data_IF_645817494122
#
_entry.id   IF_645817494122
#
_cell.length_a   1.000
_cell.length_b   1.000
_cell.length_c   1.000
_cell.angle_alpha   90.00
_cell.angle_beta   90.00
_cell.angle_gamma   90.00
#
_symmetry.space_group_name_H-M   'P 1'
#
loop_
_entity.id
_entity.type
_entity.pdbx_description
1 polymer ?
#
# COMPACT_ATOMS: atom_id res chain seq x y z
N UNK A 1 -46.51 -10.09 -1.61
CA UNK A 1 -45.99 -10.43 -2.86
C UNK A 1 -46.28 -9.33 -4.08
N UNK A 2 -45.02 -8.47 -4.10
CA UNK A 2 -43.52 -8.82 -4.42
C UNK A 2 -42.73 -7.69 -4.06
N UNK A 3 -41.60 -8.01 -2.96
CA UNK A 3 -40.59 -6.75 -2.72
C UNK A 3 -39.22 -7.19 -3.37
N UNK A 4 -39.12 -5.86 -4.38
CA UNK A 4 -37.86 -5.38 -5.05
C UNK A 4 -36.42 -5.99 -4.62
N UNK A 5 -36.04 -6.88 -6.01
CA UNK A 5 -34.51 -7.37 -5.69
C UNK A 5 -33.26 -6.49 -6.64
N UNK A 6 -32.87 -5.53 -6.28
CA UNK A 6 -32.30 -4.21 -7.17
C UNK A 6 -30.97 -3.99 -6.21
N UNK A 7 -29.84 -4.94 -6.08
CA UNK A 7 -28.59 -4.67 -5.31
C UNK A 7 -27.59 -5.57 -5.46
N UNK A 8 -27.48 -5.73 -6.60
CA UNK A 8 -26.26 -6.82 -7.03
C UNK A 8 -25.11 -5.84 -7.99
N UNK A 9 -25.92 -5.00 -8.91
CA UNK A 9 -25.22 -4.41 -10.37
C UNK A 9 -23.50 -3.07 -9.78
N UNK A 10 -24.26 -2.89 -8.82
CA UNK A 10 -23.11 -1.93 -8.27
C UNK A 10 -21.75 -2.05 -7.46
N UNK A 11 -21.89 -3.52 -7.24
CA UNK A 11 -21.15 -4.11 -6.10
C UNK A 11 -19.95 -5.05 -7.58
N UNK A 12 -20.19 -5.23 -8.44
CA UNK A 12 -19.70 -5.98 -9.59
C UNK A 12 -19.48 -5.46 -10.11
N UNK A 13 -19.69 -4.07 -11.10
CA UNK A 13 -18.78 -2.57 -11.42
C UNK A 13 -17.89 -2.45 -10.72
N UNK A 14 -17.75 -1.85 -9.21
CA UNK A 14 -16.86 -1.56 -8.71
C UNK A 14 -15.60 -2.39 -8.32
N UNK A 15 -15.83 -3.69 -8.47
CA UNK A 15 -14.68 -4.73 -8.55
C UNK A 15 -14.11 -4.55 -9.99
N UNK A 16 -14.58 -4.21 -10.59
CA UNK A 16 -14.18 -4.67 -12.43
C UNK A 16 -13.50 -3.61 -12.61
N UNK A 17 -13.39 -2.56 -11.93
CA UNK A 17 -12.57 -1.12 -12.64
C UNK A 17 -11.47 -1.47 -11.31
N UNK A 18 -11.65 -1.67 -10.01
CA UNK A 18 -10.61 -1.92 -9.17
C UNK A 18 -10.05 -3.25 -9.36
N UNK A 19 -10.13 -3.89 -10.41
CA UNK A 19 -9.15 -4.86 -11.42
C UNK A 19 -8.77 -4.16 -12.72
N UNK A 20 -9.10 -3.49 -13.85
CA UNK A 20 -9.07 -2.83 -14.67
C UNK A 20 -7.73 -1.84 -13.96
N UNK A 21 -8.08 -0.79 -13.12
CA UNK A 21 -6.71 -0.01 -12.62
C UNK A 21 -5.60 -0.93 -11.82
N UNK A 22 -5.59 -2.05 -11.14
CA UNK A 22 -4.96 -2.66 -10.84
C UNK A 22 -3.98 -3.51 -12.00
N UNK A 23 -4.54 -3.87 -13.38
CA UNK A 23 -4.45 -4.12 -14.84
C UNK A 23 -3.69 -2.86 -15.54
N UNK A 24 -3.57 -1.58 -14.92
CA UNK A 24 -3.45 -0.23 -15.80
C UNK A 24 -1.86 -0.49 -15.80
N UNK A 25 -1.33 -0.05 -16.61
CA UNK A 25 0.12 -0.09 -16.76
C UNK A 25 0.64 1.18 -17.33
N UNK A 26 -0.31 2.38 -16.86
CA UNK A 26 -0.20 3.62 -16.77
C UNK A 26 1.14 4.06 -15.61
N UNK A 27 1.83 5.32 -15.75
CA UNK A 27 2.68 4.91 -14.75
C UNK A 27 2.28 6.66 -13.91
N UNK A 28 2.13 6.69 -12.84
CA UNK A 28 2.03 7.88 -12.07
C UNK A 28 2.00 9.23 -13.21
N UNK A 29 1.28 10.46 -13.15
CA UNK A 29 1.70 12.03 -13.67
C UNK A 29 2.89 11.59 -12.56
N UNK A 30 3.82 12.25 -13.67
CA UNK A 30 5.31 13.05 -13.51
C UNK A 30 5.23 13.88 -12.22
N UNK A 31 4.38 14.99 -11.72
CA UNK A 31 3.83 15.80 -10.93
C UNK A 31 3.76 15.08 -9.42
N UNK A 32 3.25 13.97 -9.69
CA UNK A 32 3.18 13.01 -8.28
C UNK A 32 4.03 12.00 -7.96
N UNK A 33 4.67 11.77 -9.25
CA UNK A 33 6.26 10.88 -9.04
C UNK A 33 7.43 12.09 -8.44
N UNK A 34 7.25 13.48 -9.02
CA UNK A 34 8.17 14.22 -8.39
C UNK A 34 7.82 14.62 -6.86
N UNK A 35 6.91 14.85 -6.64
CA UNK A 35 6.63 14.89 -5.06
C UNK A 35 6.72 13.76 -4.38
N UNK A 36 6.84 12.24 -4.97
CA UNK A 36 6.63 11.51 -3.95
C UNK A 36 8.37 11.20 -3.64
N UNK A 37 9.12 11.28 -4.59
CA UNK A 37 11.23 11.82 -5.09
C UNK A 37 11.30 12.80 -3.59
N UNK A 38 10.69 13.89 -3.54
CA UNK A 38 10.82 15.01 -3.00
C UNK A 38 10.61 14.16 -1.41
N UNK A 39 10.09 13.56 -1.16
CA UNK A 39 9.26 12.94 0.60
C UNK A 39 10.01 11.88 0.73
N UNK A 40 11.07 11.41 -0.48
CA UNK A 40 11.80 10.21 -0.02
C UNK A 40 13.47 10.51 -0.18
N UNK A 41 14.51 9.84 0.74
CA UNK A 41 15.72 9.60 0.83
C UNK A 41 15.90 8.83 -0.89
N UNK A 42 17.48 8.98 -1.23
CA UNK A 42 18.01 8.47 -1.92
C UNK A 42 17.48 6.92 -2.34
N UNK A 43 17.91 6.13 -1.21
CA UNK A 43 17.65 5.26 -0.84
C UNK A 43 16.40 4.39 -0.72
N UNK A 44 15.19 5.28 -0.69
CA UNK A 44 13.82 4.95 -0.29
C UNK A 44 13.06 5.45 -1.41
N UNK A 45 13.94 6.71 -2.43
CA UNK A 45 13.19 6.84 -3.84
C UNK A 45 13.63 5.57 -4.69
N UNK A 46 14.69 4.55 -4.48
CA UNK A 46 14.91 3.65 -5.16
C UNK A 46 13.81 2.37 -5.00
N UNK A 47 13.95 1.79 -3.69
CA UNK A 47 12.76 0.92 -3.43
C UNK A 47 11.37 1.59 -3.95
N UNK A 48 11.44 2.51 -4.33
CA UNK A 48 10.01 3.20 -4.51
C UNK A 48 9.97 3.07 -5.81
N UNK A 49 11.06 3.05 -6.74
CA UNK A 49 10.52 3.73 -8.26
C UNK A 49 11.00 1.74 -8.95
N UNK A 50 11.11 0.79 -8.23
CA UNK A 50 10.91 -0.68 -8.29
C UNK A 50 9.58 -1.13 -7.82
N UNK A 51 8.47 -0.57 -7.43
CA UNK A 51 7.27 -0.96 -7.40
C UNK A 51 6.31 -0.68 -8.44
N UNK A 52 5.60 -1.52 -8.49
CA UNK A 52 5.05 -1.76 -10.58
C UNK A 52 4.15 0.18 -10.73
N UNK A 53 3.50 0.38 -11.42
CA UNK A 53 3.40 1.28 -11.75
C UNK A 53 1.54 1.47 -11.13
N UNK A 54 1.04 0.57 -10.66
CA UNK A 54 -0.27 0.46 -10.05
C UNK A 54 0.11 0.43 -8.54
N UNK A 55 1.53 -0.17 -8.16
CA UNK A 55 1.50 -0.13 -6.77
C UNK A 55 2.11 1.99 -6.29
N UNK A 56 2.78 2.35 -7.08
CA UNK A 56 3.05 3.60 -7.03
C UNK A 56 1.99 4.47 -7.10
N UNK A 57 0.93 4.32 -7.84
CA UNK A 57 -0.20 5.09 -8.27
C UNK A 57 -0.97 4.98 -6.40
N UNK A 58 -1.30 3.52 -5.96
CA UNK A 58 -2.02 3.49 -4.99
C UNK A 58 -0.80 3.96 -4.01
N UNK A 59 0.14 3.69 -3.19
CA UNK A 59 1.02 4.48 -2.66
C UNK A 59 0.96 5.80 -2.37
N UNK A 60 0.93 6.92 -3.90
CA UNK A 60 0.23 7.65 -3.67
C UNK A 60 -1.29 8.08 -3.27
N UNK A 61 -1.86 7.62 -3.24
CA UNK A 61 -3.42 7.80 -3.25
C UNK A 61 -3.29 7.60 -1.13
N UNK A 62 -2.86 6.29 -1.10
CA UNK A 62 -2.66 6.22 0.49
C UNK A 62 -1.65 7.60 1.40
N UNK A 63 -0.81 8.09 0.94
CA UNK A 63 0.24 9.31 1.17
C UNK A 63 -0.61 10.36 1.20
N UNK A 64 -1.23 10.62 0.38
CA UNK A 64 -2.26 11.84 0.84
C UNK A 64 -3.27 11.67 1.12
N UNK A 65 -3.64 10.77 1.34
CA UNK A 65 -5.08 10.48 2.33
C UNK A 65 -4.38 10.17 3.61
N UNK A 66 -3.39 9.61 4.03
CA UNK A 66 -3.01 9.60 5.25
C UNK A 66 -2.28 11.68 5.69
N UNK A 67 -1.50 12.07 4.73
CA UNK A 67 -1.58 13.80 5.59
C UNK A 67 -2.99 14.10 5.66
N UNK A 68 -3.66 13.66 4.46
CA UNK A 68 -5.16 14.56 5.12
C UNK A 68 -5.88 13.83 6.56
N UNK A 69 -5.43 12.81 7.06
CA UNK A 69 -5.68 12.34 8.46
C UNK A 69 -4.84 12.67 9.78
N UNK A 70 -3.52 12.68 9.35
CA UNK A 70 -2.86 13.40 10.04
C UNK A 70 -2.65 14.50 10.51
N UNK A 71 -2.54 15.63 9.20
CA UNK A 71 -2.38 16.58 9.39
C UNK A 71 -0.84 16.81 8.45
N UNK A 72 0.25 17.23 9.85
CA UNK A 72 1.41 17.55 9.55
C UNK A 72 1.52 16.06 9.81
N UNK A 73 2.23 15.46 8.55
CA UNK A 73 3.66 14.35 8.66
C UNK A 73 4.73 15.01 8.70
N UNK A 74 5.97 14.16 9.27
CA UNK A 74 6.98 14.41 9.04
C UNK A 74 7.66 13.82 7.44
N UNK A 75 8.62 13.65 7.38
CA UNK A 75 9.76 12.97 6.20
C UNK A 75 9.07 11.65 6.32
N UNK A 76 9.70 11.26 7.59
CA UNK A 76 9.59 9.76 7.99
C UNK A 76 8.24 9.21 7.98
N UNK A 77 7.21 9.61 8.10
CA UNK A 77 5.41 9.34 8.10
C UNK A 77 5.35 9.02 6.70
N UNK A 78 5.26 10.81 5.98
CA UNK A 78 5.12 10.32 4.32
C UNK A 78 5.93 9.30 3.77
N UNK A 79 6.96 8.50 4.39
CA UNK A 79 8.17 8.14 3.30
C UNK A 79 7.33 6.89 3.63
N UNK A 80 7.06 6.53 5.44
CA UNK A 80 6.11 5.19 5.41
C UNK A 80 4.95 5.08 4.90
N UNK A 81 4.09 6.06 4.69
CA UNK A 81 2.85 6.00 3.84
C UNK A 81 3.62 5.39 2.03
N UNK A 82 4.33 5.88 1.56
CA UNK A 82 4.94 5.75 0.18
C UNK A 82 5.35 4.55 0.12
N UNK A 83 5.55 3.93 1.13
CA UNK A 83 6.56 2.63 1.15
C UNK A 83 6.08 1.36 1.62
N UNK A 84 4.73 1.65 2.43
CA UNK A 84 3.86 0.23 3.23
C UNK A 84 3.54 -1.21 2.09
N UNK A 85 3.71 -1.09 0.84
CA UNK A 85 3.56 -2.18 0.10
C UNK A 85 5.02 -2.53 -0.65
N UNK A 86 6.32 -2.54 -0.11
CA UNK A 86 7.30 -2.47 -0.66
C UNK A 86 7.73 -3.70 -0.43
N UNK A 87 7.06 -4.28 0.85
CA UNK A 87 7.44 -5.99 1.16
C UNK A 87 6.77 -6.61 0.11
N UNK A 88 5.68 -6.55 -0.13
CA UNK A 88 4.42 -6.69 -1.88
C UNK A 88 5.84 -7.57 -3.05
N UNK A 89 6.74 -6.84 -3.04
CA UNK A 89 7.41 -6.72 -4.74
C UNK A 89 8.22 -8.33 -4.56
N UNK A 90 8.91 -8.62 -3.46
CA UNK A 90 9.51 -9.98 -3.26
C UNK A 90 8.58 -11.23 -3.18
N UNK A 91 7.48 -10.92 -2.24
CA UNK A 91 6.46 -11.93 -2.26
C UNK A 91 5.57 -12.49 -3.23
N UNK A 92 6.05 -12.05 -4.78
CA UNK A 92 5.32 -12.35 -5.50
C UNK A 92 3.98 -12.23 -5.84
N UNK A 93 3.72 -11.59 -4.96
CA UNK A 93 2.38 -11.65 -4.58
C UNK A 93 1.54 -10.24 -5.63
N UNK A 94 2.33 -9.66 -5.96
CA UNK A 94 1.46 -8.36 -6.97
C UNK A 94 0.85 -8.95 -8.43
N UNK A 95 -0.52 -8.25 -8.48
CA UNK A 95 -1.65 -8.77 -9.00
C UNK A 95 -2.23 -10.17 -9.06
N UNK A 96 -1.24 -11.28 -9.24
CA UNK A 96 -1.91 -12.32 -8.56
C UNK A 96 -2.12 -12.80 -7.09
N UNK A 97 -1.74 -12.47 -6.18
CA UNK A 97 -2.28 -11.95 -4.79
C UNK A 97 -3.43 -12.47 -4.59
N UNK A 98 -4.64 -11.36 -5.24
CA UNK A 98 -5.63 -11.40 -5.37
C UNK A 98 -6.29 -11.98 -6.02
N UNK A 99 -5.98 -13.14 -6.90
CA UNK A 99 -7.15 -13.85 -7.75
C UNK A 99 -6.01 -15.23 -7.01
N UNK A 100 -4.98 -15.63 -6.06
CA UNK A 100 -5.49 -16.41 -5.26
C UNK A 100 -6.41 -16.04 -3.97
N UNK A 101 -5.91 -14.68 -3.22
CA UNK A 101 -6.91 -14.73 -2.41
C UNK A 101 -8.63 -15.04 -2.09
N UNK A 102 -9.24 -14.89 -3.75
CA UNK A 102 -10.52 -15.30 -3.97
C UNK A 102 -10.98 -16.71 -3.48
N UNK A 103 -9.53 -17.43 -3.83
CA UNK A 103 -9.77 -18.73 -4.37
C UNK A 103 -9.76 -19.79 -2.76
N UNK A 104 -8.48 -19.17 -2.13
CA UNK A 104 -8.25 -20.09 -0.97
C UNK A 104 -8.59 -19.71 0.32
N UNK A 105 -9.21 -18.58 0.88
CA UNK A 105 -10.18 -18.33 1.97
C UNK A 105 -8.84 -18.37 3.36
N UNK A 106 -9.46 -17.47 4.44
CA UNK A 106 -8.56 -16.98 5.58
C UNK A 106 -7.67 -17.43 6.57
N UNK A 107 -7.59 -19.04 6.39
CA UNK A 107 -6.60 -19.71 7.71
C UNK A 107 -5.57 -20.50 7.11
N UNK A 108 -4.82 -20.22 5.92
CA UNK A 108 -3.84 -20.86 5.79
C UNK A 108 -2.96 -20.32 4.91
N UNK A 109 -1.47 -20.66 5.56
CA UNK A 109 -0.38 -19.54 4.81
C UNK A 109 -0.63 -17.77 4.48
N UNK A 110 -1.49 -17.46 4.52
CA UNK A 110 -1.74 -16.07 4.34
C UNK A 110 -1.60 -15.60 5.51
N UNK A 111 -1.86 -15.38 6.56
CA UNK A 111 -0.93 -14.77 8.12
C UNK A 111 0.54 -15.01 7.90
N UNK A 112 1.23 -16.01 7.66
CA UNK A 112 2.60 -15.52 7.54
C UNK A 112 3.03 -14.99 6.41
N UNK A 113 2.29 -15.45 4.93
CA UNK A 113 3.02 -14.23 4.45
C UNK A 113 2.52 -12.97 4.28
N UNK A 114 1.69 -12.34 4.93
CA UNK A 114 1.42 -11.45 5.45
C UNK A 114 2.43 -10.72 6.00
N UNK A 115 2.67 -11.51 7.83
CA UNK A 115 3.81 -10.97 8.70
C UNK A 115 5.28 -11.12 7.72
N UNK A 116 5.64 -11.78 6.87
CA UNK A 116 6.74 -12.04 6.17
C UNK A 116 6.70 -10.63 5.42
N UNK A 117 5.92 -9.91 4.56
CA UNK A 117 6.29 -8.85 3.69
C UNK A 117 6.48 -7.76 4.51
N UNK A 118 5.49 -7.55 5.48
CA UNK A 118 5.93 -6.56 6.78
C UNK A 118 7.15 -6.55 7.02
N UNK A 119 7.85 -7.65 7.55
CA UNK A 119 9.11 -7.99 7.79
C UNK A 119 10.10 -7.45 6.89
N UNK A 120 9.91 -8.22 5.35
CA UNK A 120 11.13 -8.47 4.24
C UNK A 120 11.00 -6.62 3.44
N UNK A 121 9.86 -6.07 4.23
CA UNK A 121 9.63 -4.38 3.87
C UNK A 121 10.36 -3.50 4.94
N UNK A 122 10.27 -3.69 6.01
CA UNK A 122 11.59 -3.45 6.78
C UNK A 122 12.69 -3.90 6.73
N UNK A 123 13.12 -4.66 6.27
CA UNK A 123 14.61 -5.47 5.98
C UNK A 123 15.07 -4.58 4.98
N UNK A 124 14.17 -4.17 4.02
CA UNK A 124 14.42 -3.35 2.49
C UNK A 124 14.39 -2.53 3.07
N UNK A 125 13.84 -1.56 3.86
CA UNK A 125 14.01 0.04 4.71
C UNK A 125 14.97 -0.01 5.28
N UNK A 126 15.74 -0.65 6.52
CA UNK A 126 16.46 -0.67 6.82
C UNK A 126 17.63 -0.68 6.08
N UNK A 127 18.10 -1.21 5.27
CA UNK A 127 18.94 -1.52 4.30
C UNK A 127 19.40 -0.50 3.50
N UNK A 128 17.98 0.41 2.67
CA UNK A 128 18.15 1.73 2.40
C UNK A 128 18.29 2.91 3.27
N UNK A 129 18.53 2.91 4.21
CA UNK A 129 18.79 3.84 4.95
C UNK A 129 17.77 4.67 5.73
N UNK A 130 16.84 3.89 5.66
CA UNK A 130 15.01 4.62 5.97
C UNK A 130 15.76 4.63 8.03
N UNK A 131 14.56 5.73 8.13
CA UNK A 131 14.15 6.31 9.76
C UNK A 131 13.56 5.08 10.41
N UNK A 132 14.11 4.95 11.78
CA UNK A 132 13.38 3.86 12.51
C UNK A 132 11.83 4.11 12.24
N UNK A 133 11.67 4.71 12.85
CA UNK A 133 9.70 5.35 12.63
C UNK A 133 9.56 4.70 11.23
N UNK A 134 10.04 5.20 10.36
CA UNK A 134 9.69 4.40 9.00
C UNK A 134 9.30 3.39 9.13
N UNK A 135 10.61 2.95 9.50
CA UNK A 135 10.80 0.86 9.34
C UNK A 135 9.94 0.48 10.28
N UNK A 136 9.12 0.83 11.55
CA UNK A 136 8.28 0.59 12.55
C UNK A 136 7.02 0.90 12.14
N UNK A 137 6.69 1.51 11.49
CA UNK A 137 5.50 2.52 11.11
C UNK A 137 4.71 1.25 9.44
N UNK A 138 5.92 0.85 8.73
CA UNK A 138 5.53 -0.21 7.73
C UNK A 138 5.55 -1.81 8.73
N UNK A 139 6.58 -1.88 9.31
CA UNK A 139 6.38 -3.34 10.25
C UNK A 139 5.42 -3.53 11.14
N UNK A 140 4.83 -2.71 11.14
CA UNK A 140 3.51 -2.83 11.67
C UNK A 140 3.63 -2.17 13.56
N UNK A 141 4.63 -2.39 13.61
CA UNK A 141 5.68 -2.51 15.15
C UNK A 141 5.65 -1.08 15.91
N UNK A 142 5.82 -0.05 15.57
CA UNK A 142 5.38 1.76 15.79
C UNK A 142 4.90 1.18 17.30
N UNK A 143 4.62 2.39 18.44
CA UNK A 143 4.30 2.74 19.51
C UNK A 143 3.32 3.92 18.71
N UNK A 144 3.32 4.26 17.95
CA UNK A 144 2.23 5.41 17.35
C UNK A 144 1.35 4.57 17.16
N UNK A 145 0.41 3.93 17.65
CA UNK A 145 -0.89 3.13 17.33
C UNK A 145 -1.73 4.16 16.25
N UNK A 146 -1.55 5.60 16.72
CA UNK A 146 -2.14 6.80 15.98
C UNK A 146 -1.97 6.85 14.63
N UNK A 147 -1.02 6.67 14.01
CA UNK A 147 -0.33 6.20 12.71
C UNK A 147 -0.52 5.61 12.25
N UNK A 148 -0.10 4.19 12.89
CA UNK A 148 -0.97 3.22 12.33
C UNK A 148 -2.39 2.60 12.19
N UNK A 149 -3.20 3.42 12.62
CA UNK A 149 -4.39 2.97 12.27
C UNK A 149 -4.43 4.04 10.80
N UNK A 150 -4.64 5.62 11.44
CA UNK A 150 -4.12 6.31 9.85
C UNK A 150 -3.45 5.75 9.12
N UNK A 151 -2.48 4.82 8.47
CA UNK A 151 -1.90 3.99 8.00
C UNK A 151 -2.76 3.13 7.09
N UNK A 152 -3.29 2.69 7.83
CA UNK A 152 -4.61 1.76 7.75
C UNK A 152 -5.68 2.09 7.00
N UNK A 153 -6.82 3.23 7.33
CA UNK A 153 -7.51 3.45 6.87
C UNK A 153 -7.10 4.64 5.50
N UNK A 154 -6.18 4.79 5.48
CA UNK A 154 -5.48 5.45 4.09
C UNK A 154 -5.44 4.32 3.05
N UNK A 155 -5.21 3.15 3.54
CA UNK A 155 -5.02 2.06 2.72
C UNK A 155 -6.17 1.25 2.34
N UNK A 156 -7.40 1.63 2.87
CA UNK A 156 -8.49 1.27 3.08
C UNK A 156 -9.31 1.73 1.25
N UNK A 157 -8.85 1.90 0.05
CA UNK A 157 -9.47 2.25 -0.71
C UNK A 157 -9.77 1.33 -1.96
#
# INVERSE_FOLDING_TARGET
>A
MTGSGGGSVGRIGHLGRRFLRALSRRAPARADQQWALSCLTSGEAELWSRLSNADQRHSLEVARRFEELVGHCSHEETAAALLHDIGKLECGLGTFGRVIATLVGPHTARFRSYHDHERIGAEQLRAAGSAPLTVALVEGSSERTDLLDALRRADDI
#
